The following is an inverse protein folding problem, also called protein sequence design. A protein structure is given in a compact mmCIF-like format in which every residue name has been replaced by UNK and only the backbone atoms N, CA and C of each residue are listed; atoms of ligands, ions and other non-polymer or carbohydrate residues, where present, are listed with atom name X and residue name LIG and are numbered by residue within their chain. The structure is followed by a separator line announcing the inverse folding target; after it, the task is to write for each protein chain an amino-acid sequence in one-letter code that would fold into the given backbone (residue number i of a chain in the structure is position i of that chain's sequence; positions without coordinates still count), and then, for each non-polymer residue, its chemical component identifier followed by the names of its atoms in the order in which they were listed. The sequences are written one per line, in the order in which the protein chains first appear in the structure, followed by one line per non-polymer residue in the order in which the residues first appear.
data_IF_456416596599
#
_entry.id   IF_456416596599
#
_cell.length_a   1.000
_cell.length_b   1.000
_cell.length_c   1.000
_cell.angle_alpha   90.00
_cell.angle_beta   90.00
_cell.angle_gamma   90.00
#
_symmetry.space_group_name_H-M   'P 1'
#
loop_
_entity.id
_entity.type
_entity.pdbx_description
1 polymer ?
#
# COMPACT_ATOMS: atom_id res chain seq x y z
N UNK A 1 63.20 -38.98 -4.70
CA UNK A 1 62.17 -39.97 -5.48
C UNK A 1 60.99 -39.90 -4.10
N UNK A 2 59.79 -39.51 -4.47
CA UNK A 2 58.67 -39.86 -3.79
C UNK A 2 58.35 -40.58 -2.77
N UNK A 3 57.50 -40.71 -2.46
CA UNK A 3 56.05 -39.56 -1.52
C UNK A 3 56.16 -38.89 -0.36
N UNK A 4 55.12 -38.00 -0.12
CA UNK A 4 53.86 -37.81 -0.18
C UNK A 4 53.16 -38.44 0.70
N UNK A 5 52.15 -37.52 1.30
CA UNK A 5 50.45 -37.89 1.51
C UNK A 5 50.48 -38.25 3.04
N UNK A 6 49.28 -38.04 3.95
CA UNK A 6 48.38 -37.28 4.33
C UNK A 6 47.87 -37.63 5.45
N UNK A 7 47.59 -36.69 6.56
CA UNK A 7 46.40 -36.76 7.47
C UNK A 7 44.58 -36.49 7.03
N UNK A 8 44.41 -37.70 7.43
CA UNK A 8 42.90 -38.03 7.49
C UNK A 8 42.09 -37.15 8.00
N UNK A 9 41.22 -36.36 7.29
CA UNK A 9 39.71 -35.97 8.52
C UNK A 9 38.71 -36.50 8.34
N UNK A 10 38.00 -36.80 8.82
CA UNK A 10 36.97 -37.58 8.92
C UNK A 10 35.90 -36.08 8.72
N UNK A 11 35.08 -36.34 7.62
CA UNK A 11 34.03 -35.01 7.89
C UNK A 11 32.47 -35.91 8.95
N UNK A 12 32.50 -35.32 9.24
CA UNK A 12 30.80 -36.05 9.68
C UNK A 12 29.70 -35.20 8.63
N UNK A 13 29.03 -36.09 8.24
CA UNK A 13 27.45 -35.65 7.35
C UNK A 13 26.78 -35.71 8.15
N UNK A 14 26.01 -34.34 8.75
CA UNK A 14 24.37 -34.69 9.18
C UNK A 14 24.05 -34.30 8.18
N UNK A 15 22.89 -35.35 8.29
CA UNK A 15 21.85 -34.75 7.33
C UNK A 15 20.56 -34.21 7.90
N UNK A 16 20.52 -33.04 7.69
CA UNK A 16 19.59 -32.23 7.59
C UNK A 16 18.19 -32.31 6.78
N UNK A 17 17.09 -32.90 7.12
CA UNK A 17 16.26 -33.18 6.33
C UNK A 17 15.71 -32.05 6.09
N UNK A 18 15.79 -31.64 4.54
CA UNK A 18 14.65 -30.10 3.97
C UNK A 18 13.20 -30.31 3.78
N UNK A 19 12.78 -30.12 5.09
CA UNK A 19 11.38 -29.73 4.46
C UNK A 19 11.20 -28.40 3.71
N UNK A 20 10.73 -28.64 2.73
CA UNK A 20 10.40 -27.57 1.85
C UNK A 20 9.23 -26.50 2.22
N UNK A 21 9.80 -25.71 3.57
CA UNK A 21 8.49 -24.53 3.91
C UNK A 21 9.48 -22.99 3.18
N UNK A 22 8.71 -23.25 1.67
CA UNK A 22 8.91 -21.85 0.89
C UNK A 22 8.23 -20.26 1.79
N UNK A 23 9.18 -20.03 2.66
CA UNK A 23 8.83 -18.71 3.36
C UNK A 23 9.56 -17.45 2.39
N UNK A 24 9.01 -17.23 1.68
CA UNK A 24 9.20 -15.65 0.79
C UNK A 24 10.02 -14.98 1.66
N UNK A 25 11.00 -14.88 1.49
CA UNK A 25 11.82 -13.69 2.45
C UNK A 25 11.78 -12.72 1.26
N UNK A 26 11.56 -11.25 2.62
CA UNK A 26 11.62 -9.82 1.23
C UNK A 26 12.50 -9.52 0.83
N UNK A 27 12.14 -9.53 -0.68
CA UNK A 27 13.16 -9.45 -1.65
C UNK A 27 13.94 -7.72 -1.01
N UNK A 28 14.87 -7.98 -0.08
CA UNK A 28 15.45 -7.14 0.10
C UNK A 28 16.59 -6.34 -1.31
N UNK A 29 16.44 -5.62 -2.02
CA UNK A 29 17.01 -5.19 -3.26
C UNK A 29 17.99 -4.25 -2.24
N UNK A 30 19.24 -4.17 -2.68
CA UNK A 30 20.12 -3.71 -1.97
C UNK A 30 20.03 -2.16 -2.68
N UNK A 31 19.18 -1.13 -2.16
CA UNK A 31 19.84 0.03 -2.07
C UNK A 31 18.73 1.01 -2.88
N UNK A 32 17.53 0.88 -2.60
CA UNK A 32 16.76 2.12 -3.77
C UNK A 32 17.01 3.37 -3.49
N UNK A 33 17.08 4.09 -4.14
CA UNK A 33 17.65 5.50 -4.66
C UNK A 33 16.64 6.14 -5.24
N UNK A 34 15.05 6.08 -4.69
CA UNK A 34 14.08 7.07 -5.28
C UNK A 34 14.04 8.54 -4.42
N UNK A 35 13.63 9.36 -5.07
CA UNK A 35 13.55 11.03 -4.52
C UNK A 35 13.07 10.69 -3.20
N UNK A 36 12.91 11.54 -2.69
CA UNK A 36 11.35 12.09 -1.66
C UNK A 36 10.46 12.37 -2.52
N UNK A 37 9.21 11.85 -2.02
CA UNK A 37 7.92 12.78 -2.68
C UNK A 37 7.55 14.57 -1.70
N UNK A 38 7.45 14.93 -2.69
CA UNK A 38 7.16 16.52 -2.33
C UNK A 38 6.07 16.51 -1.05
N UNK A 39 6.16 17.72 -0.34
CA UNK A 39 5.16 18.01 0.67
C UNK A 39 4.26 17.79 0.09
N UNK A 40 3.21 16.78 1.15
CA UNK A 40 3.18 17.12 2.67
C UNK A 40 3.47 15.88 2.86
N UNK A 41 4.00 15.16 1.82
CA UNK A 41 4.64 13.12 1.86
C UNK A 41 5.87 13.34 1.62
N UNK A 42 6.56 13.96 2.34
CA UNK A 42 8.08 13.72 2.43
C UNK A 42 8.55 12.81 3.57
N UNK A 43 7.83 12.30 4.77
CA UNK A 43 8.04 11.51 5.33
C UNK A 43 7.35 9.88 5.09
N UNK A 44 6.86 10.03 3.51
CA UNK A 44 6.08 8.87 3.19
C UNK A 44 7.53 8.14 2.52
N UNK A 45 8.03 6.59 2.97
CA UNK A 45 9.05 5.88 2.33
C UNK A 45 9.41 5.68 1.03
N UNK A 46 9.53 6.64 -0.04
CA UNK A 46 9.51 6.19 -1.70
C UNK A 46 9.97 4.95 -2.19
N UNK A 47 10.94 3.92 -1.09
CA UNK A 47 11.48 3.04 -1.67
C UNK A 47 9.97 1.46 -1.24
N UNK A 48 9.44 2.19 -0.09
CA UNK A 48 8.55 0.96 0.24
C UNK A 48 6.91 1.11 -0.51
N UNK A 49 6.59 -0.28 -1.34
CA UNK A 49 5.29 -0.32 -1.71
C UNK A 49 3.88 -0.24 -0.90
N UNK A 50 4.25 -0.89 0.19
CA UNK A 50 3.61 -0.88 0.99
C UNK A 50 3.29 0.59 2.23
N UNK A 51 3.98 1.23 2.32
CA UNK A 51 4.15 2.64 3.00
C UNK A 51 3.52 3.39 1.91
N UNK A 52 3.41 3.41 0.10
CA UNK A 52 3.34 4.22 -0.31
C UNK A 52 1.56 4.12 -0.44
N UNK A 53 1.33 2.62 -0.62
CA UNK A 53 -0.21 2.33 -0.49
C UNK A 53 -0.56 2.76 0.47
N UNK A 54 -0.51 2.48 1.87
CA UNK A 54 -1.17 2.92 3.18
C UNK A 54 -1.53 4.20 3.07
N UNK A 55 -0.62 4.76 2.83
CA UNK A 55 -0.63 6.85 2.93
C UNK A 55 -1.42 6.86 1.91
N UNK A 56 -1.42 6.65 0.46
CA UNK A 56 -2.36 6.92 -0.33
C UNK A 56 -3.69 6.34 -0.41
N UNK A 57 -4.19 5.28 0.53
CA UNK A 57 -5.33 4.85 0.77
C UNK A 57 -5.87 6.02 2.15
N UNK A 58 -4.98 5.86 2.78
CA UNK A 58 -5.16 6.87 4.10
C UNK A 58 -5.93 8.22 3.31
N UNK A 59 -5.01 8.65 2.53
CA UNK A 59 -5.24 9.95 2.12
C UNK A 59 -6.62 10.21 1.47
N UNK A 60 -6.82 8.97 0.32
CA UNK A 60 -7.71 9.07 -0.13
C UNK A 60 -9.29 9.13 0.59
N UNK A 61 -9.37 8.34 1.59
CA UNK A 61 -10.75 8.15 2.94
C UNK A 61 -10.63 9.35 4.21
N UNK A 62 -9.35 9.93 3.66
CA UNK A 62 -9.51 10.84 5.09
C UNK A 62 -10.17 12.02 4.43
N UNK A 63 -11.61 12.02 4.90
CA UNK A 63 -12.54 12.70 4.42
C UNK A 63 -13.26 13.76 6.00
N UNK A 64 -13.37 14.44 5.83
CA UNK A 64 -14.14 15.34 7.40
C UNK A 64 -14.68 16.67 6.92
N UNK A 65 -15.97 16.26 7.33
CA UNK A 65 -17.46 17.41 6.62
C UNK A 65 -16.78 18.53 7.57
N UNK A 66 -16.10 18.36 8.50
CA UNK A 66 -16.56 20.11 9.57
C UNK A 66 -15.09 20.49 9.18
N UNK A 67 -13.68 20.15 8.81
CA UNK A 67 -12.66 21.03 7.94
C UNK A 67 -12.90 21.19 6.73
N UNK A 68 -13.75 20.60 6.04
CA UNK A 68 -14.14 20.79 4.47
C UNK A 68 -13.53 19.92 3.58
N UNK A 69 -13.12 18.97 3.81
CA UNK A 69 -12.23 17.91 3.40
C UNK A 69 -13.02 17.47 2.54
N UNK A 70 -13.18 17.19 1.44
CA UNK A 70 -14.12 16.04 0.43
C UNK A 70 -13.25 14.77 -0.74
N UNK A 71 -13.99 14.51 -1.62
CA UNK A 71 -13.11 13.41 -1.65
C UNK A 71 -12.45 13.81 -3.11
N UNK A 72 -12.50 14.98 -3.36
CA UNK A 72 -11.98 15.71 -4.56
C UNK A 72 -10.48 16.53 -3.94
N UNK A 73 -10.52 16.58 -2.72
CA UNK A 73 -9.68 17.56 -2.26
C UNK A 73 -8.32 16.41 -1.55
N UNK A 74 -9.07 14.91 -0.90
CA UNK A 74 -8.94 14.11 -0.38
C UNK A 74 -7.80 13.38 -1.86
N UNK A 75 -8.08 13.05 -3.08
CA UNK A 75 -7.49 13.13 -4.23
C UNK A 75 -6.69 13.68 -4.62
N UNK A 76 -6.73 15.00 -4.63
CA UNK A 76 -5.65 15.87 -5.17
C UNK A 76 -4.93 15.94 -4.41
N UNK A 77 -4.70 15.69 -2.79
CA UNK A 77 -4.02 15.53 -1.78
C UNK A 77 -3.43 14.48 -2.11
N UNK A 78 -3.55 12.99 -2.65
CA UNK A 78 -3.03 12.46 -2.60
C UNK A 78 -2.54 12.00 -4.14
N UNK A 79 -2.75 12.78 -4.66
CA UNK A 79 -2.26 12.73 -6.30
C UNK A 79 -0.51 12.48 -6.77
N UNK A 80 0.09 13.03 -5.63
CA UNK A 80 1.89 12.98 -5.77
C UNK A 80 2.39 11.79 -5.33
N UNK A 81 1.26 10.82 -5.03
CA UNK A 81 1.76 9.57 -5.00
C UNK A 81 1.45 8.33 -5.71
N UNK A 82 0.43 9.02 -6.88
CA UNK A 82 -0.13 7.73 -7.58
C UNK A 82 0.42 8.11 -9.47
N UNK A 83 -0.14 7.57 -9.92
CA UNK A 83 1.47 7.31 -11.60
C UNK A 83 0.30 8.38 -12.49
N UNK A 84 1.34 9.57 -12.72
CA UNK A 84 0.58 10.41 -13.88
C UNK A 84 -0.56 9.46 -14.57
N UNK A 85 -0.99 8.41 -15.49
CA UNK A 85 -1.81 8.07 -16.29
C UNK A 85 -3.22 7.32 -15.02
N UNK A 86 -2.58 6.94 -14.16
CA UNK A 86 -3.80 6.47 -13.33
C UNK A 86 -4.44 7.97 -12.81
N UNK A 87 -3.62 9.04 -12.12
CA UNK A 87 -3.91 10.39 -11.45
C UNK A 87 -5.31 11.02 -12.28
N UNK A 88 -4.67 10.80 -13.79
CA UNK A 88 -5.39 11.13 -14.57
C UNK A 88 -7.00 11.02 -15.19
N UNK A 89 -7.11 9.34 -15.09
CA UNK A 89 -8.04 8.60 -15.28
C UNK A 89 -8.95 8.76 -14.84
N UNK A 90 -10.76 9.81 -15.33
CA UNK A 90 -11.52 10.10 -15.13
C UNK A 90 -12.95 9.15 -14.25
N UNK A 91 -12.25 7.71 -14.55
CA UNK A 91 -12.74 6.79 -14.06
C UNK A 91 -12.95 6.08 -12.60
N UNK A 92 -11.51 6.75 -12.25
CA UNK A 92 -10.94 6.37 -11.02
C UNK A 92 -12.22 7.37 -9.84
N UNK A 93 -12.46 8.47 -10.01
CA UNK A 93 -13.31 9.19 -9.20
C UNK A 93 -14.62 9.07 -8.67
N UNK A 94 -15.36 8.30 -9.52
CA UNK A 94 -16.95 7.18 -9.16
C UNK A 94 -16.34 5.98 -8.43
N UNK A 95 -15.70 5.22 -8.64
CA UNK A 95 -15.78 3.88 -7.95
C UNK A 95 -14.63 4.19 -7.03
N UNK A 96 -13.71 4.55 -6.55
CA UNK A 96 -13.67 4.97 -4.94
C UNK A 96 -14.40 5.01 -3.78
N UNK A 97 -14.69 6.05 -4.29
CA UNK A 97 -16.32 6.46 -2.80
C UNK A 97 -17.20 5.54 -3.21
N UNK A 98 -17.60 4.80 -3.83
CA UNK A 98 -18.80 4.29 -4.16
C UNK A 98 -19.82 3.98 -2.84
N UNK A 99 -18.83 3.48 -1.83
CA UNK A 99 -19.67 2.68 -0.64
C UNK A 99 -20.48 4.00 0.19
N UNK A 100 -19.94 5.02 -0.19
CA UNK A 100 -20.11 6.55 0.69
C UNK A 100 -21.30 7.14 0.06
N UNK A 101 -22.76 7.22 -0.07
CA UNK A 101 -23.27 7.36 -0.72
C UNK A 101 -23.23 9.22 -0.73
N UNK A 102 -23.98 9.75 -1.38
CA UNK A 102 -24.19 11.18 -1.54
C UNK A 102 -25.34 11.29 -0.27
N UNK A 103 -26.36 10.72 -0.13
CA UNK A 103 -26.99 10.99 0.88
C UNK A 103 -26.33 10.97 2.08
N UNK A 104 -25.75 9.63 2.43
CA UNK A 104 -24.84 9.39 3.75
C UNK A 104 -23.49 10.94 3.49
N UNK A 105 -23.25 11.09 2.97
CA UNK A 105 -22.19 12.46 2.35
C UNK A 105 -22.92 13.45 2.74
N UNK A 106 -23.82 13.99 2.26
CA UNK A 106 -24.71 15.07 2.15
C UNK A 106 -25.20 15.16 3.62
N UNK A 107 -25.86 14.27 4.27
CA UNK A 107 -26.08 14.04 6.12
C UNK A 107 -25.16 14.35 6.99
N UNK A 108 -23.97 14.07 6.55
CA UNK A 108 -22.77 14.34 7.48
C UNK A 108 -22.30 15.82 7.51
N UNK A 109 -21.90 16.49 6.24
CA UNK A 109 -22.20 17.34 5.99
C UNK A 109 -23.05 18.34 6.79
N UNK A 110 -24.20 17.94 6.71
CA UNK A 110 -25.44 18.85 6.75
C UNK A 110 -25.57 18.93 8.70
N UNK A 111 -24.97 17.60 9.23
CA UNK A 111 -24.98 17.60 10.87
C UNK A 111 -23.59 17.90 11.06
N UNK A 112 -22.46 18.22 10.41
CA UNK A 112 -21.41 18.70 10.21
C UNK A 112 -20.28 17.51 11.68
N UNK A 113 -20.87 16.29 10.86
CA UNK A 113 -19.97 15.25 11.96
C UNK A 113 -18.29 15.16 11.44
N UNK A 114 -17.66 14.72 12.46
CA UNK A 114 -16.28 14.26 12.11
C UNK A 114 -16.53 12.74 11.86
N UNK A 115 -15.45 12.62 11.04
CA UNK A 115 -15.16 11.50 10.52
C UNK A 115 -14.07 10.54 11.31
N UNK A 116 -13.98 9.57 11.35
CA UNK A 116 -12.29 9.06 11.44
C UNK A 116 -12.32 7.88 10.98
N UNK A 117 -11.14 7.77 10.04
CA UNK A 117 -10.90 6.84 9.35
C UNK A 117 -9.84 6.05 9.47
N UNK A 118 -10.11 4.97 9.64
CA UNK A 118 -8.91 4.19 10.30
C UNK A 118 -8.61 2.86 8.77
N UNK A 119 -7.35 2.68 8.47
CA UNK A 119 -6.89 1.86 7.41
C UNK A 119 -6.09 1.12 7.96
N UNK A 120 -6.50 -0.59 7.70
CA UNK A 120 -5.65 -1.64 7.90
C UNK A 120 -5.30 -2.28 6.61
N UNK A 121 -4.52 -2.72 6.70
CA UNK A 121 -3.66 -3.92 5.65
C UNK A 121 -4.20 -5.01 6.28
N UNK A 122 -5.24 -5.77 4.97
CA UNK A 122 -5.25 -7.42 5.26
C UNK A 122 -3.82 -8.22 5.23
N UNK A 123 -4.40 -9.06 5.37
CA UNK A 123 -3.31 -10.30 5.19
C UNK A 123 -3.56 -10.90 3.90
N UNK A 124 -4.23 -10.01 2.90
CA UNK A 124 -4.89 -10.56 1.54
C UNK A 124 -3.67 -9.91 0.79
N UNK A 125 -2.98 -10.39 -0.07
CA UNK A 125 -2.17 -10.09 -1.26
C UNK A 125 -2.89 -10.86 -2.53
N UNK A 126 -3.10 -10.00 -3.60
CA UNK A 126 -4.41 -11.07 -4.57
C UNK A 126 -2.82 -11.38 -5.32
N UNK A 127 -2.16 -10.94 -5.65
CA UNK A 127 -0.99 -11.07 -6.34
C UNK A 127 0.47 -10.77 -5.95
N UNK A 128 1.12 -12.18 -5.87
CA UNK A 128 2.73 -11.86 -5.33
C UNK A 128 3.39 -10.64 -5.96
N UNK A 129 4.36 -9.97 -4.79
CA UNK A 129 5.17 -8.97 -5.22
C UNK A 129 6.49 -9.46 -5.93
N UNK A 130 6.70 -8.38 -6.64
CA UNK A 130 7.77 -8.61 -7.69
C UNK A 130 8.71 -6.55 -7.50
N UNK A 131 9.88 -6.95 -8.05
CA UNK A 131 10.83 -5.81 -7.85
C UNK A 131 10.23 -4.37 -8.35
N UNK A 132 9.32 -4.78 -9.19
CA UNK A 132 8.45 -3.43 -10.23
C UNK A 132 6.78 -3.62 -9.70
N UNK A 133 6.27 -4.60 -9.00
CA UNK A 133 4.86 -4.37 -9.11
C UNK A 133 4.35 -4.88 -7.24
N UNK A 134 3.57 -4.29 -6.72
CA UNK A 134 2.97 -4.68 -5.21
C UNK A 134 1.48 -4.85 -5.11
N UNK A 135 0.75 -5.44 -4.35
CA UNK A 135 -0.99 -4.69 -4.75
C UNK A 135 -0.87 -5.62 -2.92
N UNK A 136 -1.67 -4.98 -2.31
CA UNK A 136 -2.40 -5.02 -0.92
C UNK A 136 -3.85 -4.97 -0.92
N UNK A 137 -4.35 -5.50 -0.13
CA UNK A 137 -5.97 -5.13 -0.05
C UNK A 137 -5.76 -4.40 1.21
N UNK A 138 -7.02 -3.97 1.44
CA UNK A 138 -6.79 -2.82 2.87
C UNK A 138 -8.66 -2.59 3.40
N UNK A 139 -9.03 -2.67 4.75
CA UNK A 139 -9.84 -2.69 5.04
C UNK A 139 -9.73 -0.89 5.48
N UNK A 140 -10.71 -0.55 4.93
CA UNK A 140 -11.13 0.72 5.09
C UNK A 140 -12.38 0.60 6.15
N UNK A 141 -12.37 1.82 7.30
CA UNK A 141 -13.65 2.24 8.21
C UNK A 141 -13.39 3.44 8.47
N UNK A 142 -14.92 4.09 7.88
CA UNK A 142 -15.75 5.56 8.38
C UNK A 142 -16.04 5.52 9.26
N UNK A 143 -15.69 5.97 10.32
CA UNK A 143 -16.53 6.08 11.19
C UNK A 143 -17.19 7.09 12.30
N UNK A 144 -18.09 7.46 12.77
CA UNK A 144 -18.54 8.86 13.49
C UNK A 144 -19.49 8.61 14.43
N UNK A 145 -19.49 9.89 15.53
CA UNK A 145 -20.20 9.57 16.60
C UNK A 145 -21.56 9.01 16.34
N UNK A 146 -22.25 8.56 17.16
CA UNK A 146 -23.44 8.26 16.81
C UNK A 146 -24.05 7.42 15.29
N UNK A 147 -23.25 7.15 14.79
CA UNK A 147 -24.22 6.79 13.29
C UNK A 147 -23.10 5.16 13.11
N UNK A 148 -24.16 4.71 12.13
CA UNK A 148 -22.98 2.87 11.43
C UNK A 148 -21.74 3.02 11.22
N UNK A 149 -20.82 2.55 11.42
CA UNK A 149 -19.89 2.60 10.55
C UNK A 149 -19.44 2.61 9.35
N UNK A 150 -19.40 3.13 8.05
CA UNK A 150 -19.24 2.51 6.77
C UNK A 150 -18.33 1.44 6.48
N UNK A 151 -17.74 0.46 6.47
CA UNK A 151 -16.61 -0.52 6.23
C UNK A 151 -16.41 -1.10 5.12
N UNK A 152 -15.72 -1.92 4.13
CA UNK A 152 -15.56 -1.83 2.87
C UNK A 152 -14.04 -2.03 2.78
N UNK A 153 -13.53 -2.96 1.44
CA UNK A 153 -12.46 -3.82 1.44
C UNK A 153 -11.85 -2.25 0.01
N UNK A 154 -10.39 -2.51 -0.34
CA UNK A 154 -9.71 -1.72 -1.22
C UNK A 154 -8.50 -2.53 -1.42
N UNK A 155 -8.58 -2.86 -2.63
CA UNK A 155 -7.64 -3.28 -3.47
C UNK A 155 -6.47 -1.80 -4.04
N UNK A 156 -5.54 -1.98 -3.96
CA UNK A 156 -4.34 -1.29 -4.38
C UNK A 156 -3.12 -2.14 -5.02
N UNK A 157 -2.64 -1.05 -5.93
CA UNK A 157 -0.85 -1.39 -6.72
C UNK A 157 -0.75 -0.76 -6.66
N UNK A 158 1.20 -0.90 -6.25
CA UNK A 158 1.78 0.24 -6.34
C UNK A 158 2.97 -0.36 -8.11
N UNK A 159 3.34 0.20 -8.22
CA UNK A 159 4.20 0.28 -9.66
C UNK A 159 5.81 1.04 -9.72
N UNK A 160 6.59 0.80 -10.24
CA UNK A 160 8.14 0.96 -9.84
C UNK A 160 8.79 0.82 -11.79
N UNK A 161 9.13 1.75 -11.88
CA UNK A 161 10.03 1.53 -13.32
C UNK A 161 11.22 0.86 -13.18
N UNK A 162 12.17 0.73 -11.79
CA UNK A 162 13.70 0.62 -11.43
C UNK A 162 13.94 0.91 -9.68
N UNK A 163 14.87 0.08 -9.40
CA UNK A 163 15.28 0.70 -8.23
C UNK A 163 15.29 2.30 -7.94
N UNK A 164 15.81 2.84 -9.29
CA UNK A 164 15.51 4.43 -9.01
C UNK A 164 15.06 5.01 -8.78
N UNK A 165 13.43 4.60 -8.86
CA UNK A 165 12.11 4.88 -8.93
C UNK A 165 11.80 4.59 -7.97
N UNK A 166 10.57 6.14 -7.31
CA UNK A 166 9.63 5.74 -6.51
C UNK A 166 8.71 4.82 -6.70
N UNK A 167 7.92 3.80 -5.62
CA UNK A 167 7.12 3.05 -5.87
C UNK A 167 5.75 4.68 -6.25
N UNK A 168 4.87 4.28 -7.29
CA UNK A 168 3.50 4.55 -6.90
C UNK A 168 2.32 3.94 -7.58
N UNK A 169 0.86 4.39 -6.86
CA UNK A 169 -0.22 4.24 -7.09
C UNK A 169 -0.37 4.24 -8.69
N UNK A 170 -0.82 2.29 -9.09
CA UNK A 170 -0.83 2.62 -10.37
C UNK A 170 -2.87 2.07 -10.43
N UNK A 171 -2.89 1.39 -9.99
CA UNK A 171 -4.85 0.89 -9.84
C UNK A 171 -5.16 0.60 -8.45
N UNK A 172 -6.07 1.29 -7.98
CA UNK A 172 -6.37 1.31 -6.89
C UNK A 172 -8.37 0.87 -7.09
N UNK A 173 -9.45 0.46 -6.36
CA UNK A 173 -10.60 -0.60 -6.40
C UNK A 173 -11.35 -0.65 -5.52
N UNK A 174 -12.37 -0.42 -4.87
CA UNK A 174 -13.12 -0.94 -4.19
C UNK A 174 -13.89 -2.00 -4.79
N UNK A 175 -13.96 -3.23 -3.55
CA UNK A 175 -13.59 -4.27 -3.66
C UNK A 175 -15.57 -4.84 -3.11
#
# INVERSE_FOLDING_TARGET
MKPVAFPSVALVVLAAVSGCSSAHAPVVEPGCRAEAFPPPHTEVAPCSASAVLQVAVTMLYRLDPVAGVDARSAFEAARPLMRATYATDARIGESLWAPITPEAWGDWVDSRVPLRTEVAVTGDTPVPDTATSSSRVFTVALTSAARTPIEFSVSARATRAGAERAWLVAEMRVL
#
